data_IF_188494403687
#
_entry.id   IF_188494403687
#
_cell.length_a   1.000
_cell.length_b   1.000
_cell.length_c   1.000
_cell.angle_alpha   90.00
_cell.angle_beta   90.00
_cell.angle_gamma   90.00
#
_symmetry.space_group_name_H-M   'P 1'
#
loop_
_entity.id
_entity.type
_entity.pdbx_description
1 polymer ?
#
# COMPACT_ATOMS: atom_id res chain seq x y z
N UNK A 1 -1.13 -29.46 7.56
CA UNK A 1 -0.16 -30.22 6.58
C UNK A 1 0.95 -29.02 5.76
N UNK A 2 1.71 -28.69 5.96
CA UNK A 2 2.76 -27.70 5.68
C UNK A 2 2.74 -27.18 4.54
N UNK A 3 2.56 -26.32 3.99
CA UNK A 3 2.53 -25.92 2.62
C UNK A 3 4.33 -24.65 2.54
N UNK A 4 5.02 -25.31 1.77
CA UNK A 4 6.21 -25.09 1.95
C UNK A 4 6.49 -23.25 1.93
N UNK A 5 7.82 -22.82 2.94
CA UNK A 5 7.74 -21.96 3.18
C UNK A 5 9.23 -21.31 2.42
N UNK A 6 8.59 -21.03 1.22
CA UNK A 6 9.39 -20.74 0.09
C UNK A 6 10.17 -19.28 -0.69
N UNK A 7 8.54 -18.73 -0.93
CA UNK A 7 8.22 -17.28 -1.44
C UNK A 7 8.54 -16.14 -0.74
N UNK A 8 9.47 -16.02 0.36
CA UNK A 8 9.10 -14.61 1.25
C UNK A 8 9.16 -13.09 -0.16
N UNK A 9 7.90 -13.35 -0.65
CA UNK A 9 7.33 -11.68 -1.27
C UNK A 9 7.38 -10.86 -0.45
N UNK A 10 7.09 -9.80 -1.08
CA UNK A 10 6.59 -8.58 0.46
C UNK A 10 8.09 -7.79 0.41
N UNK A 11 8.52 -6.85 1.34
CA UNK A 11 9.74 -6.52 1.54
C UNK A 11 11.09 -6.88 2.46
N UNK A 12 12.01 -7.10 2.18
CA UNK A 12 13.18 -7.74 2.74
C UNK A 12 13.11 -7.35 4.06
N UNK A 13 13.00 -6.06 4.21
CA UNK A 13 13.26 -5.41 5.44
C UNK A 13 11.81 -5.73 7.02
N UNK A 14 10.94 -6.35 6.58
CA UNK A 14 9.68 -6.73 6.99
C UNK A 14 10.09 -7.88 7.61
N UNK A 15 11.34 -8.89 7.49
CA UNK A 15 12.05 -9.91 8.57
C UNK A 15 12.14 -9.34 9.81
N UNK A 16 12.88 -7.89 9.67
CA UNK A 16 13.33 -7.38 11.49
C UNK A 16 12.40 -6.39 11.91
N UNK A 17 11.42 -6.56 11.46
CA UNK A 17 10.65 -5.24 11.64
C UNK A 17 9.02 -5.80 12.32
N UNK A 18 8.80 -5.34 13.49
CA UNK A 18 7.44 -5.04 13.86
C UNK A 18 6.47 -4.72 12.78
N UNK A 19 6.60 -4.23 12.34
CA UNK A 19 6.03 -3.30 11.39
C UNK A 19 6.02 -3.88 10.03
N UNK A 20 4.97 -4.57 9.61
CA UNK A 20 5.27 -5.02 7.90
C UNK A 20 5.05 -3.63 7.00
N UNK A 21 5.66 -3.32 6.33
CA UNK A 21 4.97 -2.54 4.71
C UNK A 21 5.21 -2.91 3.30
N UNK A 22 5.64 -4.27 3.21
CA UNK A 22 5.22 -4.89 1.94
C UNK A 22 3.75 -5.26 1.89
N UNK A 23 3.51 -5.14 0.20
CA UNK A 23 2.25 -5.67 0.30
C UNK A 23 2.03 -6.89 0.04
N UNK A 24 0.97 -7.29 0.03
CA UNK A 24 0.48 -9.05 -0.35
C UNK A 24 0.00 -8.95 -1.65
N UNK A 25 -0.08 -8.28 -2.26
CA UNK A 25 -0.45 -7.87 -3.77
C UNK A 25 -0.46 -9.27 -4.68
N UNK A 26 1.22 -9.66 -4.38
CA UNK A 26 1.65 -11.34 -5.51
C UNK A 26 0.52 -12.04 -4.63
N UNK A 27 -0.23 -12.05 -3.50
CA UNK A 27 -0.89 -13.42 -3.58
C UNK A 27 -2.03 -13.05 -4.30
N UNK A 28 -2.20 -12.24 -5.70
CA UNK A 28 -3.31 -11.78 -6.78
C UNK A 28 -2.78 -12.48 -7.70
N UNK A 29 -1.43 -12.77 -8.21
CA UNK A 29 -0.65 -13.10 -9.15
C UNK A 29 -1.46 -14.33 -9.64
N UNK A 30 -2.29 -14.20 -11.34
CA UNK A 30 -2.66 -14.83 -11.98
C UNK A 30 -4.42 -14.79 -11.54
N UNK A 31 -4.74 -14.62 -10.87
CA UNK A 31 -6.39 -14.42 -10.73
C UNK A 31 -7.07 -13.30 -11.91
N UNK A 32 -8.19 -14.29 -11.67
CA UNK A 32 -9.06 -13.58 -12.40
C UNK A 32 -9.58 -12.15 -12.66
N UNK A 33 -9.77 -11.04 -13.78
CA UNK A 33 -10.32 -10.19 -13.35
C UNK A 33 -11.70 -9.89 -12.86
N UNK A 34 -11.55 -9.92 -11.15
CA UNK A 34 -13.27 -10.04 -10.94
C UNK A 34 -13.34 -8.93 -9.92
N UNK A 35 -14.72 -8.36 -9.50
CA UNK A 35 -14.51 -7.01 -8.74
C UNK A 35 -14.06 -7.73 -7.30
N UNK A 36 -13.87 -8.82 -6.70
CA UNK A 36 -13.57 -9.80 -5.50
C UNK A 36 -11.70 -9.70 -5.83
N UNK A 37 -11.82 -9.98 -6.99
CA UNK A 37 -10.17 -9.69 -6.89
C UNK A 37 -9.27 -8.35 -6.56
N UNK A 38 -10.13 -7.48 -7.24
CA UNK A 38 -9.45 -5.65 -7.17
C UNK A 38 -10.42 -5.19 -5.83
N UNK A 39 -11.67 -5.77 -4.97
CA UNK A 39 -11.32 -5.38 -3.98
C UNK A 39 -10.05 -5.49 -2.43
N UNK A 40 -9.69 -7.31 -2.96
CA UNK A 40 -8.35 -7.76 -2.07
C UNK A 40 -7.78 -6.58 -2.38
N UNK A 41 -7.22 -6.92 -3.65
CA UNK A 41 -6.00 -5.44 -3.86
C UNK A 41 -6.10 -4.53 -3.51
N UNK A 42 -7.08 -3.40 -3.59
CA UNK A 42 -7.61 -2.21 -2.55
C UNK A 42 -6.94 -2.49 -0.85
N UNK A 43 -7.35 -3.46 -0.52
CA UNK A 43 -7.71 -3.93 0.98
C UNK A 43 -5.67 -4.10 1.05
N UNK A 44 -5.09 -5.23 0.33
CA UNK A 44 -3.58 -5.60 0.31
C UNK A 44 -2.72 -4.36 0.68
N UNK A 45 -3.44 -3.49 -0.69
CA UNK A 45 -2.34 -2.00 -1.02
C UNK A 45 -2.97 -1.10 0.35
N UNK A 46 -3.82 -0.62 1.10
CA UNK A 46 -4.36 -0.28 1.43
C UNK A 46 -3.62 -0.83 3.66
N UNK A 47 -3.39 -2.05 3.73
CA UNK A 47 -2.84 -2.53 4.74
C UNK A 47 -1.36 -1.98 4.83
N UNK A 48 -1.08 -2.48 3.32
CA UNK A 48 0.48 -2.28 3.30
C UNK A 48 0.94 -1.01 3.55
N UNK A 49 0.02 0.34 3.58
CA UNK A 49 0.24 1.58 3.80
C UNK A 49 -0.36 2.46 4.96
N UNK A 50 -0.87 1.26 5.71
CA UNK A 50 -1.40 1.57 7.11
C UNK A 50 -0.46 2.26 7.89
N UNK A 51 1.14 1.75 7.98
CA UNK A 51 2.46 2.66 8.43
C UNK A 51 2.25 4.10 8.70
N UNK A 52 2.07 4.75 7.39
CA UNK A 52 1.68 6.14 7.38
C UNK A 52 1.08 6.84 8.20
N UNK A 53 -0.13 6.15 8.61
CA UNK A 53 -1.16 6.59 9.47
C UNK A 53 -0.73 5.86 10.90
N UNK A 54 -0.46 4.93 11.29
CA UNK A 54 0.47 4.40 12.61
C UNK A 54 1.61 5.25 13.25
N UNK A 55 2.43 6.23 12.11
CA UNK A 55 3.18 6.79 12.49
C UNK A 55 3.09 8.14 12.34
N UNK A 56 2.14 8.79 12.10
CA UNK A 56 1.24 9.81 11.87
C UNK A 56 1.83 10.83 10.68
N UNK A 57 2.52 10.43 9.82
CA UNK A 57 2.88 10.64 8.77
C UNK A 57 1.90 11.33 7.83
N UNK A 58 0.50 10.81 7.56
CA UNK A 58 -0.89 11.03 7.07
C UNK A 58 -1.52 10.74 8.26
N UNK A 59 -2.86 11.69 7.88
CA UNK A 59 -3.86 11.49 8.64
C UNK A 59 -5.00 10.00 7.98
N UNK A 60 -4.93 10.47 7.38
CA UNK A 60 -5.80 9.35 6.10
C UNK A 60 -4.85 8.90 4.67
N UNK A 61 -5.85 7.49 4.20
CA UNK A 61 -4.76 7.26 3.37
C UNK A 61 -6.07 6.29 2.51
N UNK A 62 -6.31 6.77 1.10
CA UNK A 62 -7.68 6.85 0.54
C UNK A 62 -6.46 5.80 -0.66
N UNK A 63 -7.66 4.49 -1.14
CA UNK A 63 -7.11 3.17 -2.20
C UNK A 63 -8.45 3.44 -2.85
N UNK A 64 -7.88 3.29 -4.42
CA UNK A 64 -9.09 2.86 -5.24
C UNK A 64 -8.08 2.38 -6.37
N UNK A 65 -8.70 1.24 -6.72
CA UNK A 65 -8.03 0.50 -7.64
C UNK A 65 -9.11 0.50 -9.23
N UNK A 66 -8.24 0.25 -10.27
CA UNK A 66 -9.34 0.16 -11.62
C UNK A 66 -8.02 -1.00 -12.60
N UNK A 67 -9.29 -1.26 -13.29
CA UNK A 67 -8.88 -2.80 -14.64
C UNK A 67 -7.85 -1.58 -15.54
N UNK A 68 -6.87 -1.44 -15.94
CA UNK A 68 -6.43 -1.04 -17.33
C UNK A 68 -6.19 -1.67 -18.71
N UNK A 69 -7.21 -2.87 -18.70
CA UNK A 69 -6.42 -3.59 -19.71
C UNK A 69 -6.93 -5.02 -19.23
N UNK A 70 -6.08 -5.91 -20.31
CA UNK A 70 -5.80 -7.06 -19.54
C UNK A 70 -4.50 -7.47 -18.57
N UNK A 71 -4.98 -8.34 -17.53
CA UNK A 71 -4.00 -8.03 -16.78
C UNK A 71 -3.22 -7.04 -16.06
N UNK A 72 -3.76 -5.67 -16.60
CA UNK A 72 -3.32 -4.86 -15.85
C UNK A 72 -4.25 -4.08 -14.33
N UNK A 73 -3.10 -4.06 -13.80
CA UNK A 73 -4.38 -3.52 -12.43
C UNK A 73 -3.66 -2.12 -11.75
N UNK A 74 -4.42 -0.54 -11.88
CA UNK A 74 -3.49 0.07 -11.59
C UNK A 74 -3.94 0.77 -10.28
N UNK A 75 -3.84 1.49 -9.48
CA UNK A 75 -4.20 2.22 -8.08
C UNK A 75 -3.73 3.69 -8.11
N UNK A 76 -4.75 4.16 -7.83
CA UNK A 76 -4.87 5.48 -7.51
C UNK A 76 -4.67 5.93 -6.04
N UNK A 77 -4.06 5.86 -5.21
CA UNK A 77 -3.70 6.70 -3.83
C UNK A 77 -3.70 8.02 -3.13
N UNK A 78 -4.44 8.56 -2.50
CA UNK A 78 -4.32 10.08 -2.47
C UNK A 78 -4.28 9.47 -0.84
N UNK A 79 -3.60 10.69 -0.91
CA UNK A 79 -2.41 10.93 1.07
C UNK A 79 -3.16 11.86 1.71
N UNK A 80 -3.69 11.99 2.58
CA UNK A 80 -3.73 13.59 3.42
C UNK A 80 -2.50 13.27 4.31
N UNK A 81 -2.06 15.06 4.90
CA UNK A 81 -1.34 14.98 5.56
C UNK A 81 -1.68 15.81 6.76
N UNK A 82 -1.64 15.21 8.01
CA UNK A 82 -2.27 15.76 9.43
C UNK A 82 -2.03 17.25 9.35
N UNK A 83 -3.39 18.19 9.53
CA UNK A 83 -3.15 19.33 10.10
C UNK A 83 -2.47 19.63 11.09
N UNK A 84 -1.19 20.55 10.75
CA UNK A 84 -0.67 20.96 11.71
C UNK A 84 1.09 20.52 11.65
N UNK A 85 1.14 20.04 10.31
CA UNK A 85 2.47 19.72 10.24
C UNK A 85 3.48 19.52 10.60
N UNK A 86 3.81 17.97 10.88
CA UNK A 86 4.62 17.33 12.00
C UNK A 86 5.87 17.85 11.97
N UNK A 87 6.94 18.92 12.10
CA UNK A 87 7.94 19.77 11.43
C UNK A 87 8.81 19.07 10.75
N UNK A 88 8.86 17.61 11.49
CA UNK A 88 10.23 16.67 11.32
C UNK A 88 9.58 16.27 9.23
N UNK A 89 8.44 16.23 8.95
CA UNK A 89 8.21 15.40 7.40
C UNK A 89 7.18 16.46 6.33
N UNK A 90 7.71 18.17 7.10
CA UNK A 90 7.33 19.16 6.05
C UNK A 90 7.99 18.81 5.00
N UNK A 91 9.03 18.77 4.59
CA UNK A 91 9.83 18.83 3.67
C UNK A 91 9.13 17.57 2.26
N UNK A 92 8.47 16.48 2.92
CA UNK A 92 8.23 15.42 2.07
C UNK A 92 6.85 16.09 1.38
N UNK A 93 6.21 16.95 2.21
CA UNK A 93 4.73 17.40 1.71
C UNK A 93 5.59 18.64 0.48
N UNK A 94 6.28 19.82 0.55
CA UNK A 94 6.55 20.68 -0.07
C UNK A 94 6.86 20.38 -1.12
N UNK A 95 7.42 18.86 -1.81
CA UNK A 95 8.02 18.96 -2.95
C UNK A 95 6.56 18.71 -3.59
N UNK A 96 5.39 18.07 -2.97
CA UNK A 96 4.17 17.86 -3.95
C UNK A 96 3.43 18.58 -4.50
N UNK A 97 3.38 19.72 -3.27
CA UNK A 97 2.66 21.04 -3.66
C UNK A 97 3.64 21.94 -4.80
N UNK A 98 4.78 22.17 -5.51
CA UNK A 98 5.73 22.75 -5.79
C UNK A 98 5.13 22.47 -7.57
N UNK A 99 4.33 23.71 -7.54
CA UNK A 99 3.90 23.34 -9.37
C UNK A 99 4.24 24.73 -10.13
#
# INVERSE_FOLDING_TARGET
MAGWRGDKRGWWGDTYRPQIIGSRLWLLSREKQLPETLARAEEYTREALQWLIDKKIAESVEVSGAWAGVGRLNFAVAITSPEGQIYRYSYLWSAQNAV
#
